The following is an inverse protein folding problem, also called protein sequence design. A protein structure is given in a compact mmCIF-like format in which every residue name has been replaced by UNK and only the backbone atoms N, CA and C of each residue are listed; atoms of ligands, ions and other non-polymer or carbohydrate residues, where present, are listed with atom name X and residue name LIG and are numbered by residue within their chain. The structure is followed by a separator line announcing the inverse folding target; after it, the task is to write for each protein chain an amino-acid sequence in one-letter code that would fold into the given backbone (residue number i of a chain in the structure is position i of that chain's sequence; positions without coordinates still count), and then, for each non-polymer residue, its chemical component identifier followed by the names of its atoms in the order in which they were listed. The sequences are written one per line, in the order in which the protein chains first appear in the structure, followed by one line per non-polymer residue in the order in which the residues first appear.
data_IF_911823428249
#
_entry.id   IF_911823428249
#
_cell.length_a   1.000
_cell.length_b   1.000
_cell.length_c   1.000
_cell.angle_alpha   90.00
_cell.angle_beta   90.00
_cell.angle_gamma   90.00
#
_symmetry.space_group_name_H-M   'P 1'
#
loop_
_entity.id
_entity.type
_entity.pdbx_description
1 polymer ?
#
# COMPACT_ATOMS: atom_id res chain seq x y z
N UNK A 1 27.28 48.51 -39.01
CA UNK A 1 26.86 48.22 -37.71
C UNK A 1 25.46 48.58 -37.58
N UNK A 2 24.57 47.65 -37.89
CA UNK A 2 23.01 48.17 -37.81
C UNK A 2 22.39 47.34 -36.69
N UNK A 3 21.91 48.23 -35.42
CA UNK A 3 21.24 47.51 -34.07
C UNK A 3 20.14 46.87 -34.26
N UNK A 4 19.87 46.14 -33.79
CA UNK A 4 19.21 44.42 -33.34
C UNK A 4 17.71 45.15 -33.45
N UNK A 5 16.97 44.95 -34.39
CA UNK A 5 15.69 44.99 -33.77
C UNK A 5 14.96 44.34 -32.70
N UNK A 6 14.07 44.70 -31.90
CA UNK A 6 13.68 44.23 -30.84
C UNK A 6 12.01 43.51 -31.55
N UNK A 7 12.30 42.50 -31.43
CA UNK A 7 11.10 42.02 -31.77
C UNK A 7 9.81 42.11 -30.32
N UNK A 8 8.43 42.86 -31.12
CA UNK A 8 7.80 43.22 -29.92
C UNK A 8 7.42 41.76 -30.32
N UNK A 9 6.50 41.28 -28.88
CA UNK A 9 6.22 39.86 -29.21
C UNK A 9 4.40 40.82 -29.83
N UNK A 10 3.92 39.57 -30.42
CA UNK A 10 2.29 40.34 -30.72
C UNK A 10 1.78 39.35 -30.30
N UNK A 11 0.53 40.62 -29.55
CA UNK A 11 -0.65 40.21 -28.65
C UNK A 11 -1.93 39.32 -29.08
N UNK A 12 -2.22 38.65 -28.32
CA UNK A 12 -3.32 37.58 -28.62
C UNK A 12 -4.42 38.04 -29.78
N UNK A 13 -5.05 37.71 -30.43
CA UNK A 13 -6.27 37.57 -31.04
C UNK A 13 -7.60 37.18 -30.73
N UNK A 14 -8.33 38.05 -31.12
CA UNK A 14 -10.02 38.22 -30.21
C UNK A 14 -10.27 36.46 -30.61
N UNK A 15 -10.28 35.83 -31.54
CA UNK A 15 -10.57 34.77 -32.14
C UNK A 15 -9.64 34.07 -31.46
N UNK A 16 -8.46 33.33 -31.15
CA UNK A 16 -7.64 32.99 -30.22
C UNK A 16 -8.13 33.34 -28.78
N UNK A 17 -8.51 33.98 -28.19
CA UNK A 17 -9.02 34.27 -27.18
C UNK A 17 -10.34 33.15 -26.58
N UNK A 18 -11.02 33.37 -27.62
CA UNK A 18 -12.68 32.79 -27.97
C UNK A 18 -12.38 31.56 -28.14
N UNK A 19 -11.38 30.87 -28.87
CA UNK A 19 -11.23 29.46 -29.15
C UNK A 19 -10.21 28.67 -27.89
N UNK A 20 -9.35 29.36 -26.89
CA UNK A 20 -8.69 28.96 -25.23
C UNK A 20 -10.49 29.09 -24.76
N UNK A 21 -11.14 29.79 -24.68
CA UNK A 21 -12.45 29.57 -23.67
C UNK A 21 -13.04 28.59 -23.63
N UNK A 22 -13.80 28.21 -25.24
CA UNK A 22 -14.13 27.15 -25.90
C UNK A 22 -13.45 25.68 -25.60
N UNK A 23 -12.19 25.97 -26.22
CA UNK A 23 -11.28 24.28 -25.47
C UNK A 23 -11.00 24.29 -23.80
N UNK A 24 -11.49 25.30 -22.93
CA UNK A 24 -11.15 25.60 -21.67
C UNK A 24 -12.73 25.25 -20.84
N UNK A 25 -13.57 25.29 -21.50
CA UNK A 25 -14.63 25.02 -21.07
C UNK A 25 -15.30 23.57 -21.13
N UNK A 26 -14.65 22.84 -22.26
CA UNK A 26 -14.91 21.63 -22.82
C UNK A 26 -14.14 20.58 -22.08
N UNK A 27 -12.59 21.37 -22.03
CA UNK A 27 -11.47 20.46 -21.00
C UNK A 27 -11.80 20.09 -19.62
N UNK A 28 -11.96 21.08 -18.95
CA UNK A 28 -12.00 21.72 -17.47
C UNK A 28 -13.03 20.01 -16.47
N UNK A 29 -14.38 20.21 -17.03
CA UNK A 29 -14.90 18.51 -16.70
C UNK A 29 -14.65 17.14 -16.02
N UNK A 30 -14.02 16.80 -17.99
CA UNK A 30 -13.46 15.58 -17.62
C UNK A 30 -12.31 15.62 -16.92
N UNK A 31 -11.17 17.07 -17.15
CA UNK A 31 -9.95 17.07 -16.32
C UNK A 31 -10.13 17.21 -14.78
N UNK A 32 -11.32 17.60 -14.16
CA UNK A 32 -11.51 17.38 -12.71
C UNK A 32 -12.05 16.27 -12.33
N UNK A 33 -12.62 15.32 -13.34
CA UNK A 33 -12.90 13.76 -12.91
C UNK A 33 -11.92 13.07 -12.47
N UNK A 34 -10.96 13.20 -13.69
CA UNK A 34 -9.51 12.19 -13.76
C UNK A 34 -8.83 12.56 -12.33
N UNK A 35 -8.60 13.83 -12.28
CA UNK A 35 -8.01 14.36 -11.22
C UNK A 35 -8.69 13.61 -9.63
N UNK A 36 -9.89 14.13 -9.37
CA UNK A 36 -10.67 13.25 -8.22
C UNK A 36 -10.16 11.93 -8.08
N UNK A 37 -10.06 11.00 -9.41
CA UNK A 37 -10.12 9.88 -9.18
C UNK A 37 -8.83 9.28 -9.39
N UNK A 38 -8.21 10.17 -9.92
CA UNK A 38 -6.50 9.76 -9.56
C UNK A 38 -6.07 10.16 -7.78
N UNK A 39 -6.89 11.58 -7.38
CA UNK A 39 -6.27 11.60 -6.08
C UNK A 39 -7.17 10.19 -5.23
N UNK A 40 -7.90 9.74 -5.31
CA UNK A 40 -8.74 8.60 -4.69
C UNK A 40 -7.68 7.48 -4.60
N UNK A 41 -7.52 6.91 -5.81
CA UNK A 41 -6.42 5.80 -6.13
C UNK A 41 -5.41 5.87 -5.67
N UNK A 42 -4.57 7.18 -5.66
CA UNK A 42 -3.49 7.56 -4.67
C UNK A 42 -3.40 7.06 -3.37
N UNK A 43 -4.82 7.88 -2.58
CA UNK A 43 -5.10 7.31 -1.16
C UNK A 43 -5.00 5.55 -0.83
N UNK A 44 -5.48 5.33 -1.65
CA UNK A 44 -5.87 3.35 -1.74
C UNK A 44 -4.34 3.28 -1.82
N UNK A 45 -3.73 3.46 -3.15
CA UNK A 45 -2.49 2.78 -2.99
C UNK A 45 -1.24 3.23 -2.03
N UNK A 46 -1.38 4.43 -1.15
CA UNK A 46 -0.43 4.47 0.15
C UNK A 46 -1.05 3.03 1.03
N UNK A 47 -2.45 3.59 1.33
CA UNK A 47 -3.03 2.39 2.70
C UNK A 47 -2.97 0.92 2.51
N UNK A 48 -2.84 0.45 0.73
CA UNK A 48 -1.84 -0.85 0.84
C UNK A 48 -0.44 -1.29 0.62
N UNK A 49 0.46 0.03 0.51
CA UNK A 49 1.68 0.27 0.89
C UNK A 49 1.66 0.11 2.55
N UNK A 50 1.14 0.86 3.25
CA UNK A 50 1.50 0.90 4.06
C UNK A 50 1.16 -0.51 5.16
N UNK A 51 -0.51 -1.21 4.20
CA UNK A 51 -0.92 -2.60 5.21
C UNK A 51 0.07 -3.71 4.63
N UNK A 52 0.69 -3.81 4.04
CA UNK A 52 1.95 -4.62 3.31
C UNK A 52 3.08 -4.54 4.04
N UNK A 53 3.45 -3.30 4.47
CA UNK A 53 4.53 -2.76 5.57
C UNK A 53 4.59 -3.38 6.80
N UNK A 54 3.22 -3.19 7.31
CA UNK A 54 2.61 -3.76 8.64
C UNK A 54 2.67 -5.10 8.47
N UNK A 55 2.20 -5.69 7.39
CA UNK A 55 2.20 -7.37 7.37
C UNK A 55 3.68 -7.99 7.41
N UNK A 56 4.51 -7.03 6.55
CA UNK A 56 5.87 -7.76 6.40
C UNK A 56 6.78 -7.39 8.06
N UNK A 57 6.20 -6.13 8.43
CA UNK A 57 7.19 -6.03 10.02
C UNK A 57 6.76 -7.31 10.84
N UNK A 58 5.36 -7.38 10.58
CA UNK A 58 4.74 -8.83 11.72
C UNK A 58 5.41 -9.91 11.06
N UNK A 59 5.64 -10.65 9.91
CA UNK A 59 6.17 -11.84 9.79
C UNK A 59 7.76 -11.37 9.59
N UNK A 60 8.40 -10.46 10.36
CA UNK A 60 9.29 -10.45 10.85
C UNK A 60 9.84 -10.41 12.38
N UNK A 61 8.92 -9.81 13.02
CA UNK A 61 8.78 -10.43 13.94
C UNK A 61 8.31 -11.98 14.66
N UNK A 62 7.16 -12.33 13.75
CA UNK A 62 7.26 -14.33 13.86
C UNK A 62 8.68 -14.97 12.96
N UNK A 63 9.33 -14.65 12.35
CA UNK A 63 10.54 -15.24 11.80
C UNK A 63 11.53 -14.76 12.78
N UNK A 64 11.63 -13.56 13.68
CA UNK A 64 12.77 -13.25 15.08
C UNK A 64 12.36 -14.64 15.81
N UNK A 65 11.39 -14.48 16.23
CA UNK A 65 10.59 -15.56 17.00
C UNK A 65 11.19 -17.28 16.73
N UNK A 66 10.66 -17.64 15.80
CA UNK A 66 10.84 -18.92 15.28
C UNK A 66 12.34 -19.11 15.50
N UNK A 67 13.49 -18.24 15.00
CA UNK A 67 14.79 -18.26 15.20
C UNK A 67 14.99 -17.57 16.77
N UNK A 68 14.79 -17.78 17.73
CA UNK A 68 14.92 -17.05 18.80
C UNK A 68 14.98 -18.39 19.96
N UNK A 69 16.47 -18.16 20.11
CA UNK A 69 16.73 -19.45 21.22
C UNK A 69 15.84 -19.74 22.47
N UNK A 70 14.64 -18.68 23.08
CA UNK A 70 13.45 -18.77 24.21
C UNK A 70 12.86 -19.33 23.44
N UNK A 71 12.34 -19.20 22.30
CA UNK A 71 10.95 -19.13 21.62
C UNK A 71 10.45 -20.31 20.97
N UNK A 72 11.63 -20.53 19.54
CA UNK A 72 11.34 -21.19 18.50
C UNK A 72 10.31 -21.56 17.98
N UNK A 73 9.86 -22.41 17.04
CA UNK A 73 8.95 -22.82 16.28
C UNK A 73 7.48 -23.08 17.24
N UNK A 74 7.93 -23.83 18.32
CA UNK A 74 6.47 -24.49 18.85
C UNK A 74 5.71 -23.27 19.41
N UNK A 75 6.55 -21.97 19.81
CA UNK A 75 5.86 -20.28 20.26
C UNK A 75 5.26 -20.04 18.70
N UNK A 76 5.33 -20.65 17.98
CA UNK A 76 4.23 -19.91 16.57
C UNK A 76 3.02 -19.89 16.75
N UNK A 77 2.31 -19.50 17.94
CA UNK A 77 0.81 -20.41 18.05
C UNK A 77 -0.02 -19.11 18.27
N UNK A 78 -1.54 -18.82 18.13
CA UNK A 78 -2.13 -17.50 17.89
C UNK A 78 -2.03 -17.07 19.06
N UNK A 79 -2.10 -17.87 20.58
CA UNK A 79 -2.07 -17.33 22.14
C UNK A 79 -1.29 -16.24 22.10
N UNK A 80 0.05 -16.03 21.37
CA UNK A 80 0.86 -15.63 21.71
C UNK A 80 1.08 -14.28 20.43
N UNK A 81 -0.08 -14.38 19.54
CA UNK A 81 0.11 -13.22 18.58
C UNK A 81 -1.50 -12.45 18.58
N UNK A 82 -1.61 -12.37 19.76
CA UNK A 82 -3.11 -11.72 19.69
C UNK A 82 -3.36 -10.56 18.68
N UNK A 83 -4.87 -10.25 18.22
CA UNK A 83 -5.56 -9.29 16.90
C UNK A 83 -5.22 -8.11 17.67
N UNK A 84 -4.54 -7.13 16.66
CA UNK A 84 -4.22 -5.85 17.40
C UNK A 84 -5.20 -5.00 16.77
N UNK A 85 -6.15 -4.24 17.13
CA UNK A 85 -7.33 -3.14 16.24
C UNK A 85 -6.94 -2.24 17.94
N UNK A 86 -6.96 -1.04 17.24
CA UNK A 86 -6.11 -0.71 16.14
C UNK A 86 -4.44 -0.84 16.44
N UNK A 87 -3.53 -1.51 14.98
CA UNK A 87 -2.21 -1.22 15.27
C UNK A 87 -1.45 0.30 16.16
N UNK A 88 -0.74 0.37 16.94
CA UNK A 88 -0.44 0.98 17.87
C UNK A 88 0.11 1.61 16.68
N UNK A 89 0.48 3.16 16.85
CA UNK A 89 0.76 4.23 15.95
C UNK A 89 0.17 4.09 14.26
N UNK A 90 -0.42 3.63 14.38
CA UNK A 90 -1.92 3.29 13.03
C UNK A 90 -2.64 2.98 12.92
N UNK A 91 -3.39 4.28 13.45
CA UNK A 91 -5.11 4.01 13.29
C UNK A 91 -6.13 3.48 12.41
N UNK A 92 -6.95 2.75 12.57
CA UNK A 92 -7.37 2.60 11.22
C UNK A 92 -6.79 1.62 10.45
N UNK A 93 -5.60 0.57 11.11
CA UNK A 93 -5.00 -0.61 10.38
C UNK A 93 -5.50 -1.43 11.41
N UNK A 94 -5.94 -2.30 11.18
CA UNK A 94 -6.29 -3.51 12.28
C UNK A 94 -5.59 -5.18 11.57
N UNK A 95 -4.29 -5.79 12.59
CA UNK A 95 -3.78 -6.95 12.00
C UNK A 95 -3.95 -8.25 12.62
N UNK A 96 -4.10 -9.33 12.14
CA UNK A 96 -4.16 -10.82 12.71
C UNK A 96 -2.90 -11.25 12.12
N UNK A 97 -2.97 -12.84 12.99
CA UNK A 97 -2.31 -13.79 12.29
C UNK A 97 -2.65 -15.28 12.65
N UNK A 98 -2.80 -16.05 11.60
CA UNK A 98 -3.37 -17.22 11.30
C UNK A 98 -2.55 -18.25 11.20
N UNK A 99 -2.16 -19.53 11.78
CA UNK A 99 -1.51 -20.72 11.51
C UNK A 99 -2.54 -22.00 11.32
N UNK A 100 -1.95 -22.42 10.14
CA UNK A 100 -2.60 -23.56 9.65
C UNK A 100 -2.23 -24.72 10.52
N UNK A 101 -2.75 -25.62 10.83
CA UNK A 101 -1.96 -27.21 11.27
C UNK A 101 -0.85 -27.58 11.21
N UNK A 102 0.14 -27.91 11.70
CA UNK A 102 1.06 -28.82 11.45
C UNK A 102 1.36 -29.97 10.00
N UNK A 103 2.05 -29.49 9.04
CA UNK A 103 2.03 -30.31 8.34
C UNK A 103 3.57 -31.18 8.25
N UNK A 104 4.00 -32.56 7.41
CA UNK A 104 4.50 -32.86 7.33
C UNK A 104 5.61 -33.20 5.81
N UNK A 105 6.59 -32.72 5.21
CA UNK A 105 7.09 -33.37 3.97
C UNK A 105 8.46 -33.63 3.82
N UNK A 106 8.98 -34.74 3.61
CA UNK A 106 9.94 -35.32 3.62
C UNK A 106 10.44 -35.39 4.68
N UNK A 107 9.79 -35.62 5.88
CA UNK A 107 10.07 -35.37 7.29
C UNK A 107 10.10 -34.58 8.01
N UNK A 108 10.45 -32.99 7.39
CA UNK A 108 10.17 -32.08 7.77
C UNK A 108 9.12 -31.28 8.22
N UNK A 109 8.46 -30.91 9.89
CA UNK A 109 7.72 -30.82 10.39
C UNK A 109 7.45 -28.95 9.85
N UNK A 110 6.27 -28.22 9.11
CA UNK A 110 6.16 -27.27 8.87
C UNK A 110 4.91 -27.04 9.04
N UNK A 111 4.91 -25.52 9.19
CA UNK A 111 3.35 -24.63 9.49
C UNK A 111 3.26 -23.45 8.50
N UNK A 112 1.68 -23.29 7.75
CA UNK A 112 1.27 -22.52 7.16
C UNK A 112 1.02 -20.95 8.26
N UNK A 113 1.37 -20.00 7.30
CA UNK A 113 1.26 -19.10 8.67
C UNK A 113 1.06 -17.78 7.75
N UNK A 114 -0.41 -17.39 7.54
CA UNK A 114 -0.71 -15.78 7.65
C UNK A 114 -0.52 -14.69 8.39
N UNK A 115 -0.10 -13.46 7.57
CA UNK A 115 -0.66 -12.14 8.43
C UNK A 115 -1.50 -11.71 7.36
N UNK A 116 -2.48 -11.23 8.17
CA UNK A 116 -3.67 -10.31 7.42
C UNK A 116 -3.43 -8.68 8.10
N UNK A 117 -3.88 -7.83 7.01
CA UNK A 117 -3.74 -6.26 7.77
C UNK A 117 -5.17 -5.64 6.77
N UNK A 118 -5.66 -5.23 7.57
CA UNK A 118 -7.41 -4.36 7.40
C UNK A 118 -7.32 -3.17 7.70
N UNK A 119 -7.53 -2.50 6.23
CA UNK A 119 -7.58 -0.97 6.42
C UNK A 119 -8.98 -0.54 5.69
N UNK A 120 -9.82 0.79 5.70
CA UNK A 120 -10.86 1.24 4.87
C UNK A 120 -10.10 1.23 3.49
N UNK A 121 -11.35 1.09 2.66
CA UNK A 121 -11.48 1.61 0.82
C UNK A 121 -10.55 0.55 0.37
N UNK A 122 -9.52 -0.14 1.23
CA UNK A 122 -8.63 -1.44 0.17
C UNK A 122 -8.99 -2.68 0.58
N UNK A 123 -8.78 -3.91 -0.36
CA UNK A 123 -9.22 -5.46 0.11
C UNK A 123 -7.95 -5.14 0.94
N UNK A 124 -8.01 -6.71 2.11
CA UNK A 124 -7.39 -7.18 3.09
C UNK A 124 -6.00 -7.33 2.42
N UNK A 125 -4.63 -7.29 3.20
CA UNK A 125 -3.12 -7.56 2.58
C UNK A 125 -3.21 -8.74 2.94
N UNK A 126 -2.72 -9.96 2.36
CA UNK A 126 -2.15 -10.82 3.37
C UNK A 126 -1.35 -11.75 3.15
N UNK A 127 -0.13 -11.85 3.55
CA UNK A 127 0.98 -12.31 3.97
C UNK A 127 0.94 -13.97 4.03
N UNK A 128 1.59 -14.59 3.47
CA UNK A 128 1.53 -16.26 3.65
C UNK A 128 2.68 -17.04 3.48
N UNK A 129 3.40 -17.16 4.35
CA UNK A 129 4.60 -18.28 4.56
C UNK A 129 4.43 -19.40 5.31
N UNK A 130 5.63 -20.22 5.19
CA UNK A 130 5.67 -21.59 5.71
C UNK A 130 6.87 -21.33 6.73
N UNK A 131 6.60 -21.59 8.11
CA UNK A 131 8.22 -21.69 8.71
C UNK A 131 8.28 -23.81 9.16
N UNK A 132 9.39 -24.02 9.24
CA UNK A 132 9.78 -25.22 9.44
C UNK A 132 10.54 -24.92 11.02
N UNK A 133 10.67 -26.74 11.03
CA UNK A 133 10.85 -26.93 12.97
C UNK A 133 12.34 -27.39 12.51
N UNK A 134 13.09 -27.04 12.10
CA UNK A 134 14.60 -27.29 11.52
C UNK A 134 15.33 -25.67 12.43
#
# INVERSE_FOLDING_TARGET
MRPPVADCPAGFTLVEIVLIIVIAAVAILPLSMLFANTSIRSGDARNATIAAQLAQAKMEELTADKNSPTRGFSYLIAANYPAESPVTAFPGYSRSVAFAPDSIYDGVTFRTVGVTVVCPNIPPVTLTTWFTNY
#
